data_IF_286974726656
#
_entry.id   IF_286974726656
#
_cell.length_a   1.000
_cell.length_b   1.000
_cell.length_c   1.000
_cell.angle_alpha   90.00
_cell.angle_beta   90.00
_cell.angle_gamma   90.00
#
_symmetry.space_group_name_H-M   'P 1'
#
loop_
_entity.id
_entity.type
_entity.pdbx_description
1 polymer ?
#
# COMPACT_ATOMS: atom_id res chain seq x y z
N UNK A 1 -4.97 25.77 15.85
CA UNK A 1 -3.52 25.28 15.86
C UNK A 1 -2.62 26.05 15.28
N UNK A 2 -1.51 26.91 15.67
CA UNK A 2 -0.44 26.95 14.56
C UNK A 2 0.30 26.03 14.53
N UNK A 3 0.53 25.18 13.14
CA UNK A 3 1.53 24.52 12.72
C UNK A 3 2.18 25.15 11.79
N UNK A 4 3.54 24.84 11.85
CA UNK A 4 4.74 25.83 10.88
C UNK A 4 4.89 24.56 9.82
N UNK A 5 4.60 24.63 8.50
CA UNK A 5 4.61 23.71 7.57
C UNK A 5 5.65 24.65 6.49
N UNK A 6 6.43 23.44 6.02
CA UNK A 6 7.73 23.98 5.17
C UNK A 6 7.34 24.54 3.56
N UNK A 7 7.68 25.49 3.01
CA UNK A 7 6.96 26.08 2.14
C UNK A 7 6.01 25.18 0.90
N UNK A 8 7.20 24.17 0.61
CA UNK A 8 6.47 23.16 -0.37
C UNK A 8 5.26 22.19 0.49
N UNK A 9 4.87 21.83 1.70
CA UNK A 9 4.05 21.50 1.90
C UNK A 9 2.79 22.12 2.15
N UNK A 10 3.14 23.46 2.57
CA UNK A 10 2.13 24.64 2.20
C UNK A 10 1.54 24.49 1.01
N UNK A 11 2.39 24.79 -0.16
CA UNK A 11 1.66 24.67 -1.20
C UNK A 11 1.26 23.62 -1.78
N UNK A 12 1.74 22.34 -1.40
CA UNK A 12 0.93 20.94 -1.92
C UNK A 12 -0.55 20.93 -0.89
N UNK A 13 -0.84 21.30 0.53
CA UNK A 13 -1.80 21.68 0.99
C UNK A 13 -3.07 22.21 0.46
N UNK A 14 -2.14 23.32 -0.38
CA UNK A 14 -3.11 24.43 -0.71
C UNK A 14 -3.77 23.87 -2.29
N UNK A 15 -3.37 23.17 -2.70
CA UNK A 15 -3.28 22.73 -4.34
C UNK A 15 -4.40 21.57 -3.54
N UNK A 16 -4.11 21.06 -3.00
CA UNK A 16 -5.10 19.93 -2.79
C UNK A 16 -6.71 20.44 -1.92
N UNK A 17 -6.68 21.32 -1.05
CA UNK A 17 -7.83 21.98 -0.97
C UNK A 17 -8.85 22.67 -2.04
N UNK A 18 -8.11 23.62 -2.93
CA UNK A 18 -8.47 23.32 -4.38
C UNK A 18 -9.03 22.37 -4.94
N UNK A 19 -8.10 21.34 -5.01
CA UNK A 19 -8.57 20.34 -6.08
C UNK A 19 -9.95 19.50 -5.32
N UNK A 20 -9.51 19.44 -4.24
CA UNK A 20 -11.22 18.57 -3.08
C UNK A 20 -12.02 19.45 -3.03
N UNK A 21 -12.34 20.80 -3.12
CA UNK A 21 -13.29 21.58 -2.19
C UNK A 21 -13.13 21.71 -0.75
N UNK A 22 -11.92 20.49 -0.51
CA UNK A 22 -12.43 20.94 1.33
C UNK A 22 -11.14 22.30 1.86
N UNK A 23 -11.35 22.26 3.49
CA UNK A 23 -11.03 23.14 3.74
C UNK A 23 -8.97 22.26 4.19
N UNK A 24 -7.93 23.36 4.23
CA UNK A 24 -6.96 22.89 4.44
C UNK A 24 -7.19 22.10 6.06
N UNK A 25 -8.16 22.62 7.19
CA UNK A 25 -7.87 22.07 8.15
C UNK A 25 -8.56 20.42 8.51
N UNK A 26 -9.42 20.41 7.41
CA UNK A 26 -10.33 19.04 7.21
C UNK A 26 -8.99 18.27 6.83
N UNK A 27 -8.38 18.56 5.64
CA UNK A 27 -7.40 17.67 4.78
C UNK A 27 -6.29 17.06 6.44
N UNK A 28 -5.55 18.04 6.99
CA UNK A 28 -4.70 18.10 7.78
C UNK A 28 -5.11 17.17 9.39
N UNK A 29 -6.58 17.72 9.56
CA UNK A 29 -6.91 16.71 10.60
C UNK A 29 -6.81 15.38 10.25
N UNK A 30 -7.85 14.69 8.92
CA UNK A 30 -7.83 13.36 8.53
C UNK A 30 -6.21 12.58 7.95
N UNK A 31 -5.45 13.52 7.32
CA UNK A 31 -4.07 13.19 7.36
C UNK A 31 -3.63 12.56 8.73
N UNK A 32 -3.25 13.54 9.69
CA UNK A 32 -3.09 13.13 10.80
C UNK A 32 -3.60 12.03 11.28
N UNK A 33 -4.97 12.26 11.17
CA UNK A 33 -6.01 11.02 12.50
C UNK A 33 -5.56 9.77 11.50
N UNK A 34 -5.30 9.47 10.04
CA UNK A 34 -4.38 8.31 9.66
C UNK A 34 -3.13 7.96 9.87
N UNK A 35 -2.23 9.10 10.25
CA UNK A 35 -0.75 8.93 10.36
C UNK A 35 -0.83 7.93 11.85
N UNK A 36 -1.98 8.52 12.64
CA UNK A 36 -1.88 8.69 14.22
C UNK A 36 -2.62 7.04 14.21
N UNK A 37 -3.07 6.54 13.40
CA UNK A 37 -3.91 5.63 13.49
C UNK A 37 -5.31 5.83 14.07
N UNK A 38 -6.12 7.04 14.24
CA UNK A 38 -7.13 7.47 14.98
C UNK A 38 -8.36 7.50 14.47
N UNK A 39 -8.77 7.46 13.08
CA UNK A 39 -9.44 7.17 12.52
C UNK A 39 -9.92 5.55 12.53
N UNK A 40 -10.99 4.85 13.59
CA UNK A 40 -11.38 3.81 13.07
C UNK A 40 -11.98 3.03 11.98
N UNK A 41 -11.45 2.42 11.11
CA UNK A 41 -12.00 2.70 9.35
C UNK A 41 -10.94 2.84 8.49
N UNK A 42 -9.93 2.93 8.39
CA UNK A 42 -8.90 3.46 7.81
C UNK A 42 -7.45 2.42 7.91
N UNK A 43 -8.14 0.85 8.39
CA UNK A 43 -7.20 -0.07 7.87
C UNK A 43 -7.51 -0.38 6.63
N UNK A 44 -7.59 0.07 5.06
CA UNK A 44 -7.77 -0.10 3.88
C UNK A 44 -7.00 0.58 2.92
N UNK A 45 -5.97 1.09 2.82
CA UNK A 45 -5.50 1.70 2.03
C UNK A 45 -3.90 0.99 1.63
N UNK A 46 -3.15 0.60 2.76
CA UNK A 46 -1.54 -0.07 2.63
C UNK A 46 -1.76 -0.86 3.53
N UNK A 47 -1.55 -2.51 3.34
CA UNK A 47 -0.86 -4.26 3.45
C UNK A 47 -0.10 -3.42 4.96
N UNK A 48 -0.61 -4.01 6.34
CA UNK A 48 0.72 -3.39 7.10
C UNK A 48 2.15 -3.77 6.57
N UNK A 49 2.41 -5.09 5.84
CA UNK A 49 3.77 -5.52 5.66
C UNK A 49 4.07 -4.26 4.15
N UNK A 50 3.57 -3.96 3.48
CA UNK A 50 3.87 -2.70 2.57
C UNK A 50 4.40 -1.88 3.33
N UNK A 51 3.59 -1.29 4.28
CA UNK A 51 3.86 -0.24 5.17
C UNK A 51 5.00 -0.87 5.61
N UNK A 52 5.40 -1.47 6.30
CA UNK A 52 6.41 -2.02 7.01
C UNK A 52 8.04 -1.94 5.88
N UNK A 53 7.54 -2.14 5.01
CA UNK A 53 8.82 -1.90 3.56
C UNK A 53 9.27 -3.46 3.90
N UNK A 54 8.62 -4.65 3.97
CA UNK A 54 8.73 -6.15 3.85
C UNK A 54 8.29 -6.76 3.09
N UNK A 55 7.56 -6.12 2.29
CA UNK A 55 6.74 -6.37 0.74
C UNK A 55 6.44 -5.51 0.26
N UNK A 56 7.27 -5.66 -0.88
CA UNK A 56 6.74 -4.05 -2.05
C UNK A 56 5.18 -3.81 -3.03
N UNK A 57 5.06 -3.26 -3.15
CA UNK A 57 3.72 -2.68 -3.48
C UNK A 57 3.49 -3.11 -5.05
N UNK A 58 2.51 -4.15 -5.37
CA UNK A 58 2.00 -4.13 -6.20
C UNK A 58 2.14 -3.26 -7.59
N UNK A 59 3.20 -3.70 -8.74
CA UNK A 59 3.17 -2.57 -9.75
C UNK A 59 2.16 -3.17 -11.14
N UNK A 60 1.58 -4.00 -11.06
CA UNK A 60 0.63 -4.53 -12.02
C UNK A 60 -0.61 -5.19 -11.14
N UNK A 61 -1.76 -5.04 -11.78
CA UNK A 61 -3.14 -5.85 -11.44
C UNK A 61 -2.82 -7.01 -11.59
N UNK A 62 -3.28 -7.92 -10.63
CA UNK A 62 -3.82 -9.50 -10.33
C UNK A 62 -4.23 -10.03 -11.90
N UNK A 63 -3.34 -10.84 -12.44
CA UNK A 63 -3.84 -11.58 -13.57
C UNK A 63 -3.93 -13.03 -13.33
N UNK A 64 -4.99 -13.87 -13.76
CA UNK A 64 -5.03 -15.39 -13.85
C UNK A 64 -4.39 -15.44 -14.98
N UNK A 65 -3.11 -16.59 -14.74
CA UNK A 65 -1.56 -17.07 -15.27
C UNK A 65 -2.55 -18.48 -16.39
N UNK A 66 -2.95 -17.97 -17.95
CA UNK A 66 -2.96 -19.33 -18.77
C UNK A 66 -1.93 -18.98 -19.49
N UNK A 67 -1.52 -20.76 -20.06
CA UNK A 67 -2.30 -21.92 -19.72
C UNK A 67 -1.80 -22.06 -18.61
N UNK A 68 -2.49 -23.03 -17.81
CA UNK A 68 -1.96 -23.20 -15.98
C UNK A 68 -0.91 -24.72 -16.53
N UNK A 69 -0.10 -24.71 -16.18
CA UNK A 69 0.64 -25.69 -15.78
C UNK A 69 -0.03 -27.36 -14.94
N UNK A 70 0.33 -28.46 -15.33
CA UNK A 70 -0.22 -29.70 -15.20
C UNK A 70 0.79 -30.35 -14.65
N UNK A 71 0.52 -30.71 -13.08
CA UNK A 71 1.78 -31.91 -12.71
C UNK A 71 1.30 -33.09 -12.96
N UNK A 72 2.11 -34.03 -13.20
CA UNK A 72 2.01 -35.55 -13.67
C UNK A 72 1.49 -35.72 -12.25
N UNK A 73 0.71 -37.40 -12.46
CA UNK A 73 0.48 -38.19 -10.99
C UNK A 73 2.19 -38.16 -10.42
N UNK A 74 1.39 -38.14 -9.19
CA UNK A 74 3.14 -37.82 -8.09
C UNK A 74 4.49 -36.89 -8.42
N UNK A 75 3.57 -35.84 -8.89
CA UNK A 75 4.32 -34.70 -9.36
C UNK A 75 3.82 -33.54 -8.03
N UNK A 76 4.45 -33.11 -7.21
CA UNK A 76 4.34 -32.11 -6.06
C UNK A 76 5.14 -30.45 -6.80
N UNK A 77 3.94 -29.46 -6.29
CA UNK A 77 4.20 -28.14 -6.65
C UNK A 77 5.85 -27.86 -5.99
N UNK A 78 6.62 -28.75 -5.16
CA UNK A 78 7.66 -28.66 -4.34
C UNK A 78 8.71 -29.07 -5.44
N UNK A 79 8.57 -29.81 -6.37
CA UNK A 79 9.24 -30.70 -7.23
C UNK A 79 9.67 -29.44 -8.33
N UNK A 80 8.61 -28.50 -8.62
CA UNK A 80 9.33 -27.34 -9.83
C UNK A 80 10.13 -26.19 -8.92
N UNK A 81 10.30 -26.55 -7.75
CA UNK A 81 11.09 -25.46 -7.11
C UNK A 81 12.85 -25.80 -7.15
N UNK A 82 13.66 -25.34 -7.75
CA UNK A 82 15.01 -25.64 -8.11
C UNK A 82 15.81 -25.55 -6.68
N UNK A 83 15.39 -26.52 -5.61
CA UNK A 83 16.39 -26.15 -4.18
C UNK A 83 17.04 -27.16 -4.14
N UNK A 84 18.43 -26.16 -4.00
CA UNK A 84 19.24 -27.64 -3.53
C UNK A 84 19.47 -27.52 -2.18
N UNK A 85 18.62 -27.62 -0.97
CA UNK A 85 18.54 -27.72 0.39
C UNK A 85 17.75 -29.18 0.74
N UNK A 86 17.80 -29.71 -0.44
CA UNK A 86 17.24 -31.49 -0.18
C UNK A 86 19.02 -32.27 -0.67
N UNK A 87 19.04 -32.44 1.07
CA UNK A 87 19.95 -33.62 1.02
C UNK A 87 19.67 -34.61 2.64
#
# INVERSE_FOLDING_TARGET
MNLRLGAEAEAALRAEAQRTGRSQQDILREAIGKYLGLIPGQAGDVDPLIARGKVASPRVPFRDVRPRLRLRSGESSLDLLDRDDRI
#
